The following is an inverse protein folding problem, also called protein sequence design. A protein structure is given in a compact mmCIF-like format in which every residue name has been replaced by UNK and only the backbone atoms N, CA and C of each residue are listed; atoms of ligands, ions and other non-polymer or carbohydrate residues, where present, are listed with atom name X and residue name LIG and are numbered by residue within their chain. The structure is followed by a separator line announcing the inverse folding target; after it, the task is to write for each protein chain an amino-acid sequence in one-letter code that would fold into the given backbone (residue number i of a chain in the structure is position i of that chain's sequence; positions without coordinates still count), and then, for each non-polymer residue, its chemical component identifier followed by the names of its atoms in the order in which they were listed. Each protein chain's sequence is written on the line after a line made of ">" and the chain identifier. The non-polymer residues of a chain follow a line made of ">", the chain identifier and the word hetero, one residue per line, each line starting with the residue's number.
data_IF_258398140800
#
_entry.id   IF_258398140800
#
_cell.length_a   1.000
_cell.length_b   1.000
_cell.length_c   1.000
_cell.angle_alpha   90.00
_cell.angle_beta   90.00
_cell.angle_gamma   90.00
#
_symmetry.space_group_name_H-M   'P 1'
#
loop_
_entity.id
_entity.type
_entity.pdbx_description
1 polymer ?
#
# COMPACT_ATOMS: atom_id res chain seq x y z
N UNK A 1 -1.10 29.23 -2.31
CA UNK A 1 -1.70 27.73 -2.35
C UNK A 1 -0.52 26.68 -3.38
N UNK A 2 0.13 27.68 -4.23
CA UNK A 2 0.47 26.77 -5.29
C UNK A 2 2.33 26.31 -5.07
N UNK A 3 2.75 26.89 -4.34
CA UNK A 3 4.34 27.19 -3.45
C UNK A 3 4.54 26.22 -3.26
N UNK A 4 3.89 25.81 -2.04
CA UNK A 4 4.14 24.54 -1.46
C UNK A 4 3.64 23.11 -2.06
N UNK A 5 2.90 23.17 -2.83
CA UNK A 5 2.54 22.45 -3.42
C UNK A 5 3.68 21.68 -4.27
N UNK A 6 4.22 22.74 -5.21
CA UNK A 6 5.48 22.72 -5.87
C UNK A 6 6.62 22.26 -5.09
N UNK A 7 6.89 22.83 -3.80
CA UNK A 7 8.25 22.12 -2.78
C UNK A 7 8.28 20.99 -2.49
N UNK A 8 6.33 20.58 -2.10
CA UNK A 8 6.43 18.83 -1.84
C UNK A 8 6.65 17.78 -3.46
N UNK A 9 6.19 18.29 -4.48
CA UNK A 9 6.10 18.02 -5.83
C UNK A 9 7.86 17.50 -6.06
N UNK A 10 8.60 18.17 -5.54
CA UNK A 10 10.22 18.88 -5.83
C UNK A 10 11.00 17.98 -4.74
N UNK A 11 10.11 17.85 -3.86
CA UNK A 11 11.21 17.20 -2.68
C UNK A 11 10.76 15.44 -2.94
N UNK A 12 9.66 15.18 -3.24
CA UNK A 12 8.65 13.89 -3.99
C UNK A 12 9.64 13.70 -5.02
N UNK A 13 10.11 14.30 -6.06
CA UNK A 13 10.59 14.05 -7.09
C UNK A 13 12.06 13.86 -6.97
N UNK A 14 12.44 14.25 -5.99
CA UNK A 14 14.14 14.06 -5.86
C UNK A 14 14.14 12.61 -4.57
N UNK A 15 12.93 12.51 -3.93
CA UNK A 15 13.32 11.13 -3.16
C UNK A 15 13.11 10.30 -4.22
N UNK A 16 12.05 10.30 -5.64
CA UNK A 16 11.57 9.40 -6.20
C UNK A 16 12.78 8.94 -7.72
N UNK A 17 13.98 10.33 -7.57
CA UNK A 17 15.07 10.24 -8.37
C UNK A 17 15.90 9.40 -8.43
N UNK A 18 16.00 8.75 -6.86
CA UNK A 18 16.74 7.07 -6.52
C UNK A 18 15.56 6.08 -6.21
N UNK A 19 14.65 5.21 -7.19
CA UNK A 19 13.64 4.72 -6.30
C UNK A 19 14.24 3.49 -5.60
N UNK A 20 15.77 3.19 -5.70
CA UNK A 20 16.07 2.39 -4.65
C UNK A 20 15.92 2.50 -3.09
N UNK A 21 15.72 3.63 -2.85
CA UNK A 21 15.70 4.52 -1.60
C UNK A 21 14.05 4.21 -0.70
N UNK A 22 13.17 3.91 -1.42
CA UNK A 22 11.87 3.91 -1.65
C UNK A 22 11.67 2.43 -0.97
N UNK A 23 12.55 1.58 -2.07
CA UNK A 23 12.15 -0.30 -1.48
C UNK A 23 13.11 -0.33 -0.01
N UNK A 24 14.27 0.21 0.14
CA UNK A 24 14.86 0.15 1.92
C UNK A 24 13.60 0.76 2.34
N UNK A 25 12.41 1.50 2.23
CA UNK A 25 11.82 2.42 3.56
C UNK A 25 10.29 0.59 3.53
N UNK A 26 10.38 0.13 2.37
CA UNK A 26 9.13 -0.73 2.80
C UNK A 26 10.21 -2.05 3.39
N UNK A 27 11.28 -2.24 4.26
CA UNK A 27 11.42 -3.03 5.02
C UNK A 27 11.79 -2.49 6.15
N UNK A 28 11.39 -1.03 6.48
CA UNK A 28 12.48 -0.61 7.75
C UNK A 28 11.21 -1.01 9.72
N UNK A 29 12.16 -1.15 10.14
CA UNK A 29 11.47 -1.80 11.33
C UNK A 29 10.48 -1.13 11.87
N UNK A 30 10.10 0.28 11.55
CA UNK A 30 8.80 0.81 11.99
C UNK A 30 7.66 0.96 10.76
N UNK A 31 7.17 0.77 11.82
CA UNK A 31 5.52 0.46 11.22
C UNK A 31 4.93 1.89 10.41
N UNK A 32 4.99 3.11 10.93
CA UNK A 32 5.41 4.71 10.62
C UNK A 32 6.02 4.68 9.63
N UNK A 33 7.25 4.50 9.48
CA UNK A 33 7.71 5.04 8.20
C UNK A 33 7.16 3.65 7.05
N UNK A 34 7.24 2.56 7.39
CA UNK A 34 6.45 1.85 5.91
C UNK A 34 5.33 2.15 5.64
N UNK A 35 4.10 2.62 6.65
CA UNK A 35 3.14 3.59 6.20
C UNK A 35 3.33 4.63 5.24
N UNK A 36 4.32 5.49 5.85
CA UNK A 36 4.77 6.67 5.32
C UNK A 36 4.82 6.40 3.74
N UNK A 37 6.35 5.09 3.53
CA UNK A 37 6.56 4.77 2.46
C UNK A 37 5.69 4.23 1.23
N UNK A 38 4.17 3.45 1.92
CA UNK A 38 2.91 2.87 0.86
C UNK A 38 2.16 4.38 0.44
N UNK A 39 2.20 5.32 1.48
CA UNK A 39 1.45 6.84 1.24
C UNK A 39 2.54 7.39 -0.07
N UNK A 40 3.91 7.43 -0.05
CA UNK A 40 4.80 8.06 -0.50
C UNK A 40 4.39 7.17 -2.49
N UNK A 41 4.56 5.95 -1.91
CA UNK A 41 3.66 4.80 -3.34
C UNK A 41 2.55 4.83 -4.07
N UNK A 42 1.20 5.19 -3.49
CA UNK A 42 0.03 5.73 -3.64
C UNK A 42 -0.17 7.04 -4.63
N UNK A 43 0.76 7.98 -3.95
CA UNK A 43 0.69 9.43 -4.26
C UNK A 43 1.40 9.78 -5.47
N UNK A 44 2.45 9.07 -5.45
CA UNK A 44 3.52 9.36 -6.56
C UNK A 44 3.35 8.37 -7.83
N UNK A 45 3.09 7.57 -8.02
CA UNK A 45 2.70 6.69 -8.98
C UNK A 45 1.59 7.16 -9.97
N UNK A 46 0.19 7.35 -9.52
CA UNK A 46 -0.58 8.28 -10.34
C UNK A 46 0.22 9.35 -11.72
N UNK A 47 1.40 10.03 -11.42
CA UNK A 47 2.08 10.71 -11.85
C UNK A 47 3.53 10.22 -12.59
N UNK A 48 3.83 9.09 -12.13
CA UNK A 48 4.95 8.80 -12.72
C UNK A 48 5.12 7.15 -12.68
N UNK A 49 4.37 6.67 -14.11
CA UNK A 49 3.66 5.77 -14.15
C UNK A 49 4.84 4.74 -14.74
N UNK A 50 6.48 5.09 -14.61
CA UNK A 50 7.21 4.79 -15.19
C UNK A 50 8.48 4.84 -14.08
N UNK A 51 7.95 4.95 -12.48
CA UNK A 51 8.86 5.00 -11.29
C UNK A 51 9.33 3.48 -11.15
N UNK A 52 8.97 2.76 -11.27
CA UNK A 52 9.57 1.34 -10.95
C UNK A 52 9.21 0.51 -12.28
N UNK A 53 10.51 -0.47 -12.90
CA UNK A 53 10.60 -0.96 -13.95
C UNK A 53 9.55 -2.47 -13.60
N UNK A 54 9.25 -3.13 -14.29
CA UNK A 54 8.42 -4.45 -14.18
C UNK A 54 8.85 -5.14 -13.25
N UNK A 55 10.30 -5.44 -13.18
CA UNK A 55 10.94 -6.09 -12.43
C UNK A 55 11.46 -5.61 -10.83
N UNK A 56 11.77 -4.56 -10.52
CA UNK A 56 10.82 -3.73 -9.36
C UNK A 56 10.25 -4.27 -8.83
N UNK A 57 8.76 -3.57 -10.00
CA UNK A 57 7.47 -4.04 -9.38
C UNK A 57 7.35 -5.26 -8.80
N UNK A 58 7.64 -6.33 -9.47
CA UNK A 58 7.38 -7.68 -9.00
C UNK A 58 8.29 -8.02 -8.01
N UNK A 59 9.52 -7.60 -7.79
CA UNK A 59 10.61 -8.80 -6.82
C UNK A 59 10.33 -7.72 -5.73
N UNK A 60 10.12 -6.64 -5.73
CA UNK A 60 10.51 -5.50 -4.45
C UNK A 60 8.70 -5.01 -4.12
N UNK A 61 7.97 -4.21 -4.90
CA UNK A 61 7.36 -3.45 -4.41
C UNK A 61 6.18 -4.40 -4.22
N UNK A 62 5.25 -5.42 -5.21
CA UNK A 62 4.22 -6.18 -5.10
C UNK A 62 4.52 -7.42 -3.77
N UNK A 63 5.38 -7.68 -3.44
CA UNK A 63 5.97 -8.51 -2.26
C UNK A 63 5.46 -7.70 -0.85
N UNK A 64 5.93 -6.64 -0.94
CA UNK A 64 6.07 -5.20 0.24
C UNK A 64 4.88 -4.93 0.76
N UNK A 65 3.73 -4.88 -0.35
CA UNK A 65 2.75 -4.46 -0.28
C UNK A 65 2.02 -5.62 0.27
N UNK A 66 1.98 -7.02 -0.01
CA UNK A 66 1.27 -8.06 0.18
C UNK A 66 1.74 -8.37 1.94
N UNK A 67 3.12 -8.07 2.27
CA UNK A 67 3.23 -7.77 3.66
C UNK A 67 2.72 -6.95 4.22
N UNK A 68 2.59 -6.00 4.12
CA UNK A 68 1.66 -4.77 4.63
C UNK A 68 0.40 -4.91 4.54
N UNK A 69 -0.49 -5.67 3.59
CA UNK A 69 -1.71 -5.89 3.71
C UNK A 69 -2.64 -6.89 4.40
N UNK A 70 -1.33 -7.94 4.92
CA UNK A 70 -1.95 -9.31 5.85
C UNK A 70 -1.66 -8.91 6.86
N UNK A 71 -2.88 -9.17 7.61
CA UNK A 71 -2.88 -8.75 9.54
C UNK A 71 -1.81 -9.49 10.10
N UNK A 72 -1.33 -8.89 11.04
CA UNK A 72 0.09 -9.68 12.16
C UNK A 72 -1.03 -9.33 13.58
N UNK A 73 -1.05 -10.59 13.84
CA UNK A 73 -1.69 -10.85 15.29
C UNK A 73 -1.02 -10.72 16.48
N UNK A 74 0.31 -10.03 15.81
CA UNK A 74 0.83 -9.92 17.01
C UNK A 74 0.96 -8.14 17.30
N UNK A 75 0.15 -7.37 16.45
CA UNK A 75 0.43 -6.11 16.20
C UNK A 75 -1.16 -5.46 16.91
N UNK A 76 -1.48 -6.72 17.38
CA UNK A 76 -3.44 -6.60 17.81
C UNK A 76 -2.82 -7.12 19.09
N UNK A 77 -3.75 -5.90 19.84
CA UNK A 77 -3.85 -5.79 21.53
C UNK A 77 -5.02 -5.73 22.55
N UNK A 78 -5.44 -6.36 23.18
CA UNK A 78 -6.72 -5.89 24.01
C UNK A 78 -6.49 -4.28 24.92
N UNK A 79 -6.99 -3.67 24.99
CA UNK A 79 -7.31 -2.91 25.68
C UNK A 79 -8.30 -3.01 26.48
N UNK A 80 -8.07 -2.70 28.06
CA UNK A 80 -9.21 -2.86 29.10
C UNK A 80 -9.55 -1.42 29.73
N UNK A 81 -10.39 -1.66 29.54
CA UNK A 81 -11.44 -0.24 29.88
C UNK A 81 -11.98 -0.28 31.35
N UNK A 82 -12.18 -1.68 32.01
CA UNK A 82 -12.96 -2.11 32.87
C UNK A 82 -13.93 -2.94 32.70
N UNK A 83 -15.19 -2.56 32.38
CA UNK A 83 -16.35 -3.25 31.70
C UNK A 83 -16.38 -3.20 30.16
N UNK A 84 -15.47 -2.70 29.74
CA UNK A 84 -15.18 -2.77 28.33
C UNK A 84 -13.77 -3.10 27.86
N UNK A 85 -13.83 -3.87 27.31
CA UNK A 85 -12.77 -4.33 26.38
C UNK A 85 -12.65 -4.00 24.75
N UNK A 86 -11.68 -3.49 24.07
CA UNK A 86 -11.12 -3.02 23.34
C UNK A 86 -9.92 -3.68 22.51
N UNK A 87 -10.13 -4.72 21.19
CA UNK A 87 -8.90 -4.78 20.45
C UNK A 87 -8.43 -3.79 19.95
N UNK A 88 -7.52 -3.77 20.17
CA UNK A 88 -6.76 -2.24 19.49
C UNK A 88 -5.38 -2.96 18.24
N UNK A 89 -5.70 -2.56 16.80
CA UNK A 89 -4.82 -3.37 15.80
C UNK A 89 -3.43 -1.91 15.45
N UNK A 90 -2.58 -1.66 15.83
CA UNK A 90 -1.08 -0.91 15.76
C UNK A 90 -1.11 -0.92 14.24
N UNK A 91 -1.39 -2.18 13.60
CA UNK A 91 -1.10 -2.13 12.11
C UNK A 91 -2.13 -2.08 11.13
N UNK A 92 -3.14 -1.86 11.77
CA UNK A 92 -4.41 -1.27 10.61
C UNK A 92 -3.57 0.14 9.60
N UNK A 93 -3.11 1.50 10.21
CA UNK A 93 -2.89 2.29 9.42
C UNK A 93 -1.84 1.65 7.98
N UNK A 94 -0.67 1.01 8.21
CA UNK A 94 -0.24 0.59 7.19
C UNK A 94 -0.88 -0.43 6.54
N UNK A 95 -1.70 -1.34 7.07
CA UNK A 95 -2.81 -2.23 6.20
C UNK A 95 -3.83 -1.24 4.77
N UNK A 96 -4.30 -0.03 5.77
CA UNK A 96 -4.85 1.08 4.57
C UNK A 96 -4.21 1.39 3.94
N UNK A 97 -3.06 2.11 4.07
CA UNK A 97 -1.70 2.43 3.06
C UNK A 97 -1.95 1.45 1.97
N UNK A 98 -1.84 -0.34 2.29
CA UNK A 98 -1.09 -0.79 1.52
C UNK A 98 -2.13 -1.33 0.70
N UNK A 99 -3.88 -1.35 0.73
CA UNK A 99 -4.51 -1.59 0.08
C UNK A 99 -4.78 -0.44 -1.10
N UNK A 100 -4.46 0.42 -0.35
CA UNK A 100 -4.45 1.76 -0.87
C UNK A 100 -3.48 1.85 -2.46
N UNK A 101 -2.17 0.95 -1.80
CA UNK A 101 -1.24 1.35 -2.24
C UNK A 101 -1.48 0.50 -3.79
N UNK A 102 -2.06 -0.90 -3.21
CA UNK A 102 -2.43 -2.18 -3.86
C UNK A 102 -3.26 -1.44 -5.18
N UNK A 103 -4.29 -0.81 -5.39
CA UNK A 103 -5.12 -0.75 -6.08
C UNK A 103 -4.30 0.32 -7.03
N UNK A 104 -3.90 1.93 -6.80
CA UNK A 104 -3.12 2.50 -7.53
C UNK A 104 -1.91 1.67 -8.45
N UNK A 105 -1.56 0.53 -7.62
CA UNK A 105 -0.20 -0.05 -8.48
C UNK A 105 -0.93 -0.76 -9.42
N UNK A 106 -1.84 -1.41 -9.52
CA UNK A 106 -2.89 -2.13 -10.41
C UNK A 106 -3.57 -1.39 -11.44
N UNK A 107 -3.90 0.18 -11.08
CA UNK A 107 -4.73 1.09 -11.79
C UNK A 107 -3.54 1.85 -12.99
N UNK A 108 -2.54 1.75 -12.12
CA UNK A 108 -1.41 3.15 -12.76
C UNK A 108 -0.18 2.23 -14.03
N UNK A 109 -0.10 1.19 -13.43
CA UNK A 109 0.62 0.15 -14.64
C UNK A 109 0.04 -0.08 -15.73
N UNK A 110 0.71 -0.32 -16.75
CA UNK A 110 -0.25 -0.39 -17.96
C UNK A 110 0.43 -1.55 -18.70
N UNK A 111 0.01 -2.52 -19.44
CA UNK A 111 0.22 -3.57 -20.60
C UNK A 111 0.40 -4.80 -19.97
N UNK A 112 1.07 -5.55 -20.73
CA UNK A 112 1.00 -7.35 -20.24
C UNK A 112 1.14 -7.82 -19.23
N UNK A 113 2.24 -7.17 -18.44
CA UNK A 113 2.74 -7.42 -16.81
C UNK A 113 1.92 -6.74 -16.02
N UNK A 114 1.00 -5.95 -15.86
CA UNK A 114 0.41 -5.56 -15.11
C UNK A 114 -0.80 -6.31 -15.01
N UNK A 115 -1.33 -6.79 -16.35
CA UNK A 115 -2.32 -7.13 -16.43
C UNK A 115 -1.61 -8.68 -15.75
N UNK A 116 -0.88 -9.15 -16.00
CA UNK A 116 -0.44 -10.55 -15.20
C UNK A 116 -0.36 -10.26 -13.59
N UNK A 117 0.06 -9.08 -13.04
CA UNK A 117 0.22 -8.93 -11.82
C UNK A 117 -0.92 -8.40 -11.09
N UNK A 118 -1.75 -7.96 -11.84
CA UNK A 118 -3.29 -7.48 -11.53
C UNK A 118 -4.59 -9.03 -11.61
N UNK A 119 -4.06 -9.84 -12.49
CA UNK A 119 -4.74 -11.07 -13.00
C UNK A 119 -3.98 -12.64 -11.83
N UNK A 120 -2.73 -12.42 -11.19
CA UNK A 120 -2.05 -13.32 -10.01
C UNK A 120 -2.72 -13.62 -8.97
N UNK A 121 -3.41 -14.89 -8.93
CA UNK A 121 -4.29 -15.72 -7.71
C UNK A 121 -3.59 -15.07 -6.74
N UNK A 122 -2.24 -14.81 -6.24
CA UNK A 122 -1.85 -14.21 -4.83
C UNK A 122 -2.62 -12.63 -4.60
N UNK A 123 -2.74 -11.97 -5.72
CA UNK A 123 -3.51 -10.56 -5.94
C UNK A 123 -4.93 -10.67 -5.24
N UNK A 124 -5.40 -12.14 -5.70
CA UNK A 124 -6.78 -11.80 -5.75
C UNK A 124 -7.26 -12.04 -4.02
N UNK A 125 -6.63 -13.12 -3.97
CA UNK A 125 -6.42 -13.69 -2.75
C UNK A 125 -6.42 -12.13 -1.25
N UNK A 126 -5.48 -11.85 -1.49
CA UNK A 126 -5.02 -10.37 -0.86
C UNK A 126 -6.04 -9.52 -1.19
N UNK A 127 -6.97 -8.69 -2.20
CA UNK A 127 -8.13 -8.27 -2.09
C UNK A 127 -8.83 -9.24 -1.72
N UNK A 128 -9.23 -10.89 -1.97
CA UNK A 128 -10.43 -10.89 -1.35
C UNK A 128 -10.60 -11.25 0.15
N UNK A 129 -9.22 -11.26 0.98
CA UNK A 129 -8.92 -11.17 2.29
C UNK A 129 -9.07 -9.94 2.97
N UNK A 130 -8.85 -8.52 1.77
CA UNK A 130 -9.26 -7.67 2.26
C UNK A 130 -10.63 -7.03 2.36
N UNK A 131 -11.01 -7.31 1.09
CA UNK A 131 -13.03 -7.79 1.43
C UNK A 131 -13.75 -8.08 2.44
N UNK A 132 -12.89 -9.12 3.33
CA UNK A 132 -13.54 -9.98 4.23
C UNK A 132 -12.91 -9.73 5.79
N UNK A 133 -12.01 -8.57 5.55
CA UNK A 133 -11.40 -7.34 6.86
C UNK A 133 -13.00 -7.51 7.49
N UNK A 134 -12.45 -7.33 9.08
CA UNK A 134 -12.95 -6.48 10.06
C UNK A 134 -13.69 -5.02 9.73
N UNK A 135 -12.25 -4.84 9.56
CA UNK A 135 -12.70 -3.15 9.18
C UNK A 135 -13.33 -2.24 7.85
N UNK A 136 -13.98 -1.53 7.64
CA UNK A 136 -15.15 -1.32 6.55
C UNK A 136 -14.14 -0.70 5.92
N UNK A 137 -13.47 0.04 6.10
CA UNK A 137 -12.30 1.03 5.61
C UNK A 137 -11.35 0.18 4.47
N UNK A 138 -11.06 -1.24 5.32
CA UNK A 138 -10.00 -1.67 4.52
C UNK A 138 -10.51 -2.57 3.30
N UNK A 139 -12.35 -3.34 3.66
CA UNK A 139 -13.06 -3.44 2.81
C UNK A 139 -13.19 -2.61 1.82
N UNK A 140 -13.43 -1.51 2.01
CA UNK A 140 -13.95 -0.67 0.87
C UNK A 140 -12.44 -0.34 0.00
N UNK A 141 -10.97 0.21 0.63
CA UNK A 141 -10.25 0.29 -0.29
C UNK A 141 -9.45 -1.22 -1.18
N UNK A 142 -9.96 -2.18 -0.77
CA UNK A 142 -10.18 -3.81 -1.33
C UNK A 142 -10.76 -3.47 -2.71
N UNK A 143 -11.94 -3.53 -2.45
CA UNK A 143 -13.18 -3.24 -3.16
C UNK A 143 -12.89 -2.38 -4.63
N UNK A 144 -12.17 -1.47 -4.12
CA UNK A 144 -11.73 -0.39 -4.96
C UNK A 144 -10.50 -0.80 -5.69
N UNK A 145 -9.70 -1.71 -5.46
CA UNK A 145 -8.58 -2.26 -5.92
C UNK A 145 -8.94 -3.04 -7.41
N UNK A 146 -10.32 -3.16 -7.47
CA UNK A 146 -11.10 -4.71 -7.97
C UNK A 146 -11.03 -4.22 -9.94
N UNK A 147 -10.34 -4.90 -10.70
CA UNK A 147 -10.70 -4.26 -12.30
C UNK A 147 -11.74 -4.31 -12.15
N UNK A 148 -12.16 -3.15 -13.08
CA UNK A 148 -13.42 -2.79 -13.80
C UNK A 148 -14.16 -1.94 -12.08
N UNK A 149 -13.80 -1.59 -11.77
CA UNK A 149 -14.79 -0.68 -10.23
C UNK A 149 -13.89 0.61 -10.58
N UNK A 150 -12.77 0.39 -10.78
CA UNK A 150 -11.64 2.17 -10.75
C UNK A 150 -11.70 2.85 -11.99
#
# INVERSE_FOLDING_TARGET
>A
EESWRRAVAMLVREALNSPEGILELFKDTDLAVRQQAMVLLYTAMPYHPGLFDDAALKKAVVPAIYTAVTPDPKLVRTVNFGPFKQDVDDGLPLRRAGFRALGVVIASTKGHASRQLVTSPQSLEKLAGGLADSEADVALLAWRGLPGVA
#
